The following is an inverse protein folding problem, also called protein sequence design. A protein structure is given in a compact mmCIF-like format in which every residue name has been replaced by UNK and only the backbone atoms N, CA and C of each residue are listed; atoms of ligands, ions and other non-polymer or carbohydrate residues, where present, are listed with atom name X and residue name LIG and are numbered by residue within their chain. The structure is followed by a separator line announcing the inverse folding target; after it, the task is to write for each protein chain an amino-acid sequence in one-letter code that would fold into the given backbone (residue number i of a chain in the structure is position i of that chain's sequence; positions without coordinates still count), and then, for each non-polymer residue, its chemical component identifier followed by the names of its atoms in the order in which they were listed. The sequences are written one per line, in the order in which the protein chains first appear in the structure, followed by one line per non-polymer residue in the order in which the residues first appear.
data_IF_363944217830
#
_entry.id   IF_363944217830
#
_cell.length_a   1.000
_cell.length_b   1.000
_cell.length_c   1.000
_cell.angle_alpha   90.00
_cell.angle_beta   90.00
_cell.angle_gamma   90.00
#
_symmetry.space_group_name_H-M   'P 1'
#
loop_
_entity.id
_entity.type
_entity.pdbx_description
1 polymer ?
#
# COMPACT_ATOMS: atom_id res chain seq x y z
N UNK A 1 10.22 4.83 10.70
CA UNK A 1 11.53 4.49 10.67
C UNK A 1 11.72 3.39 9.23
N UNK A 2 12.33 3.72 8.04
CA UNK A 2 12.20 2.94 7.04
C UNK A 2 13.21 1.90 6.75
N UNK A 3 14.04 1.46 7.96
CA UNK A 3 14.69 0.37 8.08
C UNK A 3 14.51 -1.15 8.29
N UNK A 4 14.53 -1.83 7.61
CA UNK A 4 14.12 -3.30 8.07
C UNK A 4 15.71 -3.81 8.30
N UNK A 5 16.03 -4.55 9.70
CA UNK A 5 17.11 -5.60 10.32
C UNK A 5 17.08 -6.92 9.70
N UNK A 6 17.24 -6.57 8.00
CA UNK A 6 17.45 -7.43 7.12
C UNK A 6 18.15 -6.97 6.16
N UNK A 7 19.44 -8.48 5.63
CA UNK A 7 20.62 -7.78 4.69
C UNK A 7 19.53 -7.81 3.16
N UNK A 8 20.73 -7.16 2.08
CA UNK A 8 20.30 -6.56 1.32
C UNK A 8 19.75 -8.50 0.39
N UNK A 9 18.98 -8.39 -0.70
CA UNK A 9 18.81 -9.44 -0.78
C UNK A 9 18.36 -10.76 -0.59
N UNK A 10 18.06 -10.42 1.02
CA UNK A 10 18.02 -11.71 1.86
C UNK A 10 16.22 -12.49 1.80
N UNK A 11 15.47 -11.73 1.37
CA UNK A 11 14.36 -12.28 1.37
C UNK A 11 13.84 -12.20 -0.07
N UNK A 12 13.08 -13.90 -0.22
CA UNK A 12 11.80 -14.55 -1.31
C UNK A 12 11.18 -13.75 -1.57
N UNK A 13 10.14 -13.74 -0.78
CA UNK A 13 9.05 -13.15 -0.47
C UNK A 13 8.59 -12.18 0.34
N UNK A 14 8.10 -10.62 0.22
CA UNK A 14 7.70 -9.91 1.82
C UNK A 14 6.09 -9.97 1.51
N UNK A 15 5.40 -9.84 2.16
CA UNK A 15 3.94 -10.14 2.46
C UNK A 15 3.88 -8.78 3.16
N UNK A 16 3.14 -7.76 2.67
CA UNK A 16 2.27 -6.52 3.46
C UNK A 16 1.12 -6.62 3.40
N UNK A 17 0.99 -6.10 4.43
CA UNK A 17 -0.97 -5.75 4.92
C UNK A 17 -1.22 -5.10 5.53
N UNK A 18 -1.86 -3.53 5.35
CA UNK A 18 -2.63 -2.67 6.03
C UNK A 18 -1.32 -2.17 6.87
N UNK A 19 0.19 -1.92 5.56
CA UNK A 19 1.55 -1.50 6.35
C UNK A 19 1.32 -0.10 5.63
N UNK A 20 1.31 0.20 4.35
CA UNK A 20 1.75 1.17 3.29
C UNK A 20 0.84 2.42 3.37
N UNK A 21 -0.79 2.07 3.98
CA UNK A 21 -1.36 2.86 4.60
C UNK A 21 -0.74 4.03 6.00
N UNK A 22 -0.37 3.08 6.85
CA UNK A 22 0.27 3.81 8.32
C UNK A 22 1.62 4.53 8.03
N UNK A 23 2.50 4.24 7.39
CA UNK A 23 3.82 4.32 7.47
C UNK A 23 4.08 5.90 7.21
N UNK A 24 4.57 6.22 8.02
CA UNK A 24 4.85 7.68 7.39
C UNK A 24 5.61 8.45 5.84
N UNK A 25 6.47 7.64 5.68
CA UNK A 25 7.45 7.77 4.27
C UNK A 25 7.13 6.41 3.36
N UNK A 26 5.80 6.37 2.85
CA UNK A 26 5.68 5.48 1.72
C UNK A 26 6.99 4.89 0.73
N UNK A 27 7.34 5.68 0.46
CA UNK A 27 8.41 5.77 -0.75
C UNK A 27 9.27 5.24 -0.50
N UNK A 28 10.06 5.60 1.24
CA UNK A 28 10.92 4.81 1.65
C UNK A 28 11.04 3.54 2.33
N UNK A 29 9.31 3.15 3.15
CA UNK A 29 9.27 1.90 3.04
C UNK A 29 9.37 0.86 1.70
N UNK A 30 8.86 1.32 0.55
CA UNK A 30 9.10 0.60 -0.52
C UNK A 30 10.60 0.26 -0.79
N UNK A 31 11.46 1.00 -1.23
CA UNK A 31 12.82 1.27 -1.13
C UNK A 31 13.45 0.41 -0.40
N UNK A 32 13.15 0.16 0.68
CA UNK A 32 13.35 -1.07 2.01
C UNK A 32 13.42 -2.11 1.33
N UNK A 33 12.01 -2.11 0.98
CA UNK A 33 11.50 -3.73 0.53
C UNK A 33 11.78 -3.94 -0.30
N UNK A 34 12.40 -2.84 -1.28
CA UNK A 34 13.12 -3.40 -2.58
C UNK A 34 14.56 -3.51 -2.30
N UNK A 35 15.27 -3.43 -1.26
CA UNK A 35 16.56 -3.27 -1.01
C UNK A 35 16.85 -4.90 -0.14
N UNK A 36 15.49 -5.09 0.54
CA UNK A 36 15.80 -6.81 1.41
C UNK A 36 15.53 -7.99 0.30
N UNK A 37 14.19 -7.25 -1.05
CA UNK A 37 14.40 -8.76 -1.34
C UNK A 37 15.67 -8.93 -2.37
N UNK A 38 15.63 -10.21 -2.85
CA UNK A 38 16.07 -10.65 -3.76
C UNK A 38 16.02 -10.84 -5.34
N UNK A 39 16.90 -10.22 -6.27
CA UNK A 39 16.49 -10.12 -7.55
C UNK A 39 15.25 -11.08 -8.07
N UNK A 40 14.41 -10.23 -8.38
CA UNK A 40 13.44 -11.13 -9.15
C UNK A 40 12.41 -11.92 -7.87
N UNK A 41 12.39 -11.37 -7.08
CA UNK A 41 11.51 -11.39 -5.29
C UNK A 41 10.25 -10.81 -5.22
N UNK A 42 10.02 -11.41 -4.54
CA UNK A 42 7.78 -11.09 -4.42
C UNK A 42 7.45 -10.32 -3.53
N UNK A 43 7.03 -9.28 -4.14
CA UNK A 43 5.84 -8.20 -2.79
C UNK A 43 4.86 -8.74 -3.27
N UNK A 44 4.11 -9.15 -2.01
CA UNK A 44 2.41 -9.14 -1.88
C UNK A 44 1.96 -8.40 -1.08
N UNK A 45 0.77 -7.74 -1.72
CA UNK A 45 0.27 -6.99 -0.89
C UNK A 45 -0.98 -6.71 -1.12
N UNK A 46 -1.86 -6.90 0.30
CA UNK A 46 -3.25 -6.27 0.52
C UNK A 46 -3.42 -4.87 1.38
N UNK A 47 -3.55 -3.69 0.27
CA UNK A 47 -4.08 -2.97 1.09
C UNK A 47 -5.14 -1.98 0.56
N UNK A 48 -5.58 -0.81 1.70
CA UNK A 48 -6.59 -0.10 1.24
C UNK A 48 -5.91 1.15 0.81
N UNK A 49 -6.50 1.22 -0.46
CA UNK A 49 -6.36 2.75 -1.60
C UNK A 49 -6.93 3.50 -1.47
N UNK A 50 -6.63 4.94 -2.49
CA UNK A 50 -7.61 5.94 -2.90
C UNK A 50 -8.79 5.28 -3.89
N UNK A 51 -9.73 5.93 -4.05
CA UNK A 51 -10.85 5.43 -4.82
C UNK A 51 -10.53 6.01 -6.03
N UNK A 52 -11.14 4.98 -7.39
CA UNK A 52 -10.76 5.34 -8.12
C UNK A 52 -12.01 6.67 -9.05
N UNK A 53 -12.92 6.59 -7.61
CA UNK A 53 -14.09 7.00 -8.04
C UNK A 53 -13.53 8.53 -7.62
N UNK A 54 -14.11 9.62 -8.58
CA UNK A 54 -13.51 10.98 -8.04
C UNK A 54 -14.14 11.21 -7.24
N UNK A 55 -16.04 11.20 -6.81
CA UNK A 55 -16.32 11.43 -5.28
C UNK A 55 -16.02 11.02 -4.23
N UNK A 56 -16.06 9.92 -4.17
CA UNK A 56 -15.27 8.63 -3.35
C UNK A 56 -14.17 9.01 -2.72
N UNK A 57 -13.10 9.22 -3.72
CA UNK A 57 -11.78 10.11 -3.57
C UNK A 57 -11.59 11.26 -2.89
N UNK A 58 -13.18 12.23 -3.04
CA UNK A 58 -12.88 13.35 -1.77
C UNK A 58 -13.76 12.95 -0.71
N UNK A 59 -13.99 12.26 -0.52
CA UNK A 59 -14.80 11.82 0.74
C UNK A 59 -13.58 11.15 1.51
N UNK A 60 -12.58 10.58 1.16
CA UNK A 60 -10.96 9.79 1.55
C UNK A 60 -10.56 10.84 2.16
N UNK A 61 -10.54 12.32 0.85
CA UNK A 61 -9.55 13.46 1.48
C UNK A 61 -10.26 14.08 2.73
N UNK A 62 -11.46 14.41 2.50
CA UNK A 62 -11.63 15.24 2.93
C UNK A 62 -12.05 14.42 5.34
N UNK A 63 -12.17 12.94 5.32
CA UNK A 63 -12.06 12.08 6.28
C UNK A 63 -10.75 12.22 6.86
N UNK A 64 -10.06 11.84 5.91
CA UNK A 64 -8.35 11.69 6.21
C UNK A 64 -7.96 12.02 7.67
N UNK A 65 -7.96 13.20 7.42
CA UNK A 65 -7.22 13.57 9.04
C UNK A 65 -7.98 13.27 10.03
N UNK A 66 -9.13 13.09 10.71
CA UNK A 66 -9.79 12.77 11.86
C UNK A 66 -9.41 11.26 11.86
N UNK A 67 -9.85 10.43 10.32
CA UNK A 67 -9.45 9.13 10.42
C UNK A 67 -8.19 9.06 10.81
N UNK A 68 -6.92 9.46 10.20
CA UNK A 68 -5.22 9.22 10.44
C UNK A 68 -5.37 9.30 11.77
N UNK A 69 -5.78 10.67 12.73
CA UNK A 69 -5.57 10.67 14.13
C UNK A 69 -6.42 9.53 15.05
N UNK A 70 -7.22 8.88 14.47
CA UNK A 70 -8.28 7.97 15.14
C UNK A 70 -7.46 6.41 14.95
N UNK A 71 -6.38 6.42 13.80
CA UNK A 71 -6.37 5.10 13.62
C UNK A 71 -4.98 4.64 13.64
N UNK A 72 -4.25 5.62 14.44
CA UNK A 72 -2.73 5.57 14.29
C UNK A 72 -1.85 6.09 13.38
N UNK A 73 -2.24 6.88 12.87
CA UNK A 73 -1.54 7.12 11.35
C UNK A 73 -1.87 6.87 9.84
N UNK A 74 -3.11 5.41 9.99
CA UNK A 74 -3.58 5.38 9.09
C UNK A 74 -4.08 6.57 8.00
N UNK A 75 -3.75 6.41 6.69
CA UNK A 75 -4.36 7.50 5.63
C UNK A 75 -5.32 6.70 4.63
N UNK A 76 -6.44 7.34 4.33
CA UNK A 76 -7.68 6.50 3.47
C UNK A 76 -7.19 7.05 1.71
N UNK A 77 -6.37 7.75 1.70
CA UNK A 77 -6.25 8.82 0.23
C UNK A 77 -5.51 8.41 -0.19
N UNK A 78 -4.32 7.16 -0.06
CA UNK A 78 -2.84 6.88 -0.80
C UNK A 78 -2.73 6.02 -1.92
N UNK A 79 -2.48 6.74 -2.70
CA UNK A 79 -2.27 5.53 -4.24
C UNK A 79 -1.63 4.81 -3.98
N UNK A 80 -1.26 3.93 -3.14
CA UNK A 80 -0.33 2.98 -3.14
C UNK A 80 0.61 1.92 -4.16
N UNK A 81 -0.91 1.90 -4.95
CA UNK A 81 0.03 0.61 -6.58
C UNK A 81 1.15 1.71 -7.04
N UNK A 82 0.43 3.60 -7.70
CA UNK A 82 1.34 3.93 -8.16
C UNK A 82 2.75 4.15 -7.21
N UNK A 83 2.49 4.40 -5.99
CA UNK A 83 3.94 3.89 -5.16
C UNK A 83 5.05 2.60 -4.97
N UNK A 84 3.99 1.90 -5.07
CA UNK A 84 4.83 0.88 -5.49
C UNK A 84 5.66 0.60 -6.85
N UNK A 85 4.69 1.18 -8.24
CA UNK A 85 5.62 1.16 -9.43
C UNK A 85 6.61 1.99 -9.78
N UNK A 86 6.21 3.09 -8.91
CA UNK A 86 6.92 4.21 -8.81
C UNK A 86 8.66 3.83 -8.00
N UNK A 87 8.38 3.03 -7.05
CA UNK A 87 9.60 1.91 -6.26
C UNK A 87 10.44 1.50 -7.02
N UNK A 88 10.08 0.91 -8.33
CA UNK A 88 10.72 -0.06 -9.31
C UNK A 88 10.45 -1.23 -9.61
N UNK A 89 9.20 -1.64 -8.57
CA UNK A 89 8.23 -2.69 -8.78
C UNK A 89 7.49 -2.89 -10.39
N UNK A 90 7.56 -4.48 -10.70
CA UNK A 90 7.32 -4.65 -11.74
C UNK A 90 5.73 -5.34 -11.46
N UNK A 91 4.83 -4.74 -11.86
CA UNK A 91 3.34 -5.17 -11.29
C UNK A 91 3.41 -6.85 -12.01
N UNK A 92 3.09 -7.74 -11.25
CA UNK A 92 2.50 -9.14 -11.90
C UNK A 92 0.90 -9.45 -12.04
N UNK A 93 0.44 -9.04 -10.67
CA UNK A 93 -1.08 -9.34 -10.75
C UNK A 93 -1.73 -8.15 -10.01
N UNK A 94 -2.80 -7.75 -9.95
CA UNK A 94 -3.53 -7.00 -8.94
C UNK A 94 -5.12 -6.81 -9.48
N UNK A 95 -5.77 -6.76 -8.32
CA UNK A 95 -7.00 -6.85 -8.27
C UNK A 95 -7.34 -5.73 -7.55
N UNK A 96 -8.29 -4.88 -7.92
CA UNK A 96 -9.14 -4.01 -7.16
C UNK A 96 -11.13 -4.18 -6.77
N UNK A 97 -11.18 -4.00 -5.49
CA UNK A 97 -12.39 -4.34 -4.30
C UNK A 97 -12.72 -3.53 -3.33
N UNK A 98 -13.90 -3.64 -3.16
CA UNK A 98 -14.52 -3.09 -2.33
C UNK A 98 -14.66 -3.74 -1.01
N UNK A 99 -14.45 -3.23 0.48
CA UNK A 99 -14.56 -4.78 1.53
C UNK A 99 -14.88 -3.47 2.54
N UNK A 100 -15.84 -3.68 3.61
CA UNK A 100 -17.11 -4.35 3.14
C UNK A 100 -17.89 -3.89 1.85
N UNK A 101 -18.43 -5.15 1.18
CA UNK A 101 -19.53 -4.78 0.31
C UNK A 101 -19.98 -3.88 0.21
N UNK A 102 -20.97 -3.40 1.00
CA UNK A 102 -21.96 -2.88 1.19
C UNK A 102 -21.88 -1.44 1.84
N UNK A 103 -20.64 -1.22 2.05
CA UNK A 103 -20.15 0.04 3.11
C UNK A 103 -19.85 0.75 2.06
N UNK A 104 -20.82 2.12 2.02
CA UNK A 104 -20.98 3.32 0.73
C UNK A 104 -19.97 4.24 1.32
N UNK A 105 -19.86 4.53 2.57
CA UNK A 105 -18.97 5.54 3.18
C UNK A 105 -17.87 5.13 3.80
N UNK A 106 -17.70 3.91 3.88
CA UNK A 106 -15.94 3.24 4.58
C UNK A 106 -14.97 3.87 4.41
N UNK A 107 -14.17 4.93 4.76
CA UNK A 107 -12.70 5.26 3.51
C UNK A 107 -12.22 4.36 3.07
N UNK A 108 -11.93 3.29 4.10
CA UNK A 108 -10.55 2.11 3.47
C UNK A 108 -11.52 1.42 3.42
N UNK A 109 -12.74 1.22 2.73
CA UNK A 109 -13.11 0.08 1.83
C UNK A 109 -12.54 -0.32 0.52
N UNK A 110 -11.94 0.93 -0.41
CA UNK A 110 -11.05 0.34 -1.55
C UNK A 110 -9.88 -0.07 -1.66
N UNK A 111 -9.65 -1.39 -1.56
CA UNK A 111 -8.24 -2.08 -1.33
C UNK A 111 -8.06 -2.82 -2.58
N UNK A 112 -6.73 -2.97 -2.86
CA UNK A 112 -6.07 -3.78 -3.68
C UNK A 112 -5.35 -4.95 -3.01
N UNK A 113 -5.15 -6.37 -3.91
CA UNK A 113 -4.73 -6.90 -3.44
C UNK A 113 -3.76 -7.90 -4.78
N UNK A 114 -2.20 -7.78 -4.44
CA UNK A 114 -1.50 -8.13 -5.94
C UNK A 114 -0.30 -8.65 -5.46
N UNK A 115 0.10 -8.80 -6.58
CA UNK A 115 1.92 -9.55 -6.69
C UNK A 115 3.10 -8.61 -7.58
N UNK A 116 3.64 -7.83 -7.30
CA UNK A 116 5.09 -7.18 -7.90
C UNK A 116 6.07 -7.59 -7.78
N UNK A 117 7.09 -7.78 -8.61
CA UNK A 117 8.66 -8.42 -8.63
C UNK A 117 9.25 -7.01 -8.57
N UNK A 118 10.80 -7.41 -7.88
CA UNK A 118 11.93 -6.84 -8.41
C UNK A 118 12.73 -6.97 -9.83
N UNK A 119 12.90 -6.02 -10.47
CA UNK A 119 13.90 -6.58 -11.65
C UNK A 119 14.77 -7.25 -11.40
#
# INVERSE_FOLDING_TARGET
AATLALETGSADVLVVSGVLCSVSDQAAALAEFHRVLRPGGELRFYEHVRSHRTGFARWQRLVDRPWSRMMGGCHTDRDTLTAITDAGFALERCRGFGFPRHAICYPVAPRILGVARTA
#
